data_IF_207879214747
#
_entry.id   IF_207879214747
#
_cell.length_a   1.000
_cell.length_b   1.000
_cell.length_c   1.000
_cell.angle_alpha   90.00
_cell.angle_beta   90.00
_cell.angle_gamma   90.00
#
_symmetry.space_group_name_H-M   'P 1'
#
loop_
_entity.id
_entity.type
_entity.pdbx_description
1 polymer ?
#
# COMPACT_ATOMS: atom_id res chain seq x y z
N UNK A 1 24.00 11.07 0.84
CA UNK A 1 22.44 10.93 -0.05
C UNK A 1 21.91 11.41 1.08
N UNK A 2 20.86 12.65 0.43
CA UNK A 2 20.28 13.50 1.50
C UNK A 2 19.02 12.47 2.07
N UNK A 3 18.76 12.63 3.40
CA UNK A 3 17.49 12.08 3.81
C UNK A 3 16.36 13.21 3.78
N UNK A 4 15.54 12.69 2.51
CA UNK A 4 15.04 13.69 2.23
C UNK A 4 13.19 12.82 2.59
N UNK A 5 13.04 13.26 4.14
CA UNK A 5 12.04 11.82 4.42
C UNK A 5 10.56 12.80 4.03
N UNK A 6 9.81 12.70 3.37
CA UNK A 6 8.61 13.16 3.25
C UNK A 6 7.52 13.60 4.80
N UNK A 7 7.50 14.72 4.82
CA UNK A 7 7.39 15.50 6.23
C UNK A 7 5.92 16.30 6.12
N UNK A 8 4.36 15.21 5.76
CA UNK A 8 3.79 16.98 5.59
C UNK A 8 3.12 17.72 6.79
N UNK A 9 3.51 18.94 6.83
CA UNK A 9 2.52 19.73 7.83
C UNK A 9 1.48 20.60 7.31
N UNK A 10 0.18 20.47 7.30
CA UNK A 10 -0.83 20.38 7.23
C UNK A 10 -1.07 22.17 7.99
N UNK A 11 -1.60 23.28 7.58
CA UNK A 11 -1.88 24.75 8.80
C UNK A 11 -3.43 24.98 8.04
N UNK A 12 -3.85 24.94 9.17
CA UNK A 12 -5.00 25.12 9.22
C UNK A 12 -5.64 26.89 8.78
N UNK A 13 -6.28 27.83 7.88
CA UNK A 13 -7.04 29.09 8.34
C UNK A 13 -7.92 28.90 8.94
N UNK A 14 -8.63 29.60 9.86
CA UNK A 14 -9.59 29.83 10.82
C UNK A 14 -9.66 29.10 11.85
N UNK A 15 -8.77 28.34 11.80
CA UNK A 15 -9.03 27.26 13.57
C UNK A 15 -8.37 28.38 14.64
N UNK A 16 -7.99 29.74 14.67
CA UNK A 16 -7.79 30.56 15.80
C UNK A 16 -8.75 30.86 17.15
N UNK A 17 -10.15 30.91 16.72
CA UNK A 17 -11.39 31.23 17.20
C UNK A 17 -11.56 30.03 18.35
N UNK A 18 -11.77 29.07 17.59
CA UNK A 18 -12.09 27.63 18.08
C UNK A 18 -10.98 27.10 18.83
N UNK A 19 -9.78 27.21 18.57
CA UNK A 19 -8.74 26.75 19.49
C UNK A 19 -8.82 27.76 20.49
N UNK A 20 -9.12 29.56 20.59
CA UNK A 20 -9.09 29.76 21.71
C UNK A 20 -10.44 29.36 22.67
N UNK A 21 -11.34 29.18 22.21
CA UNK A 21 -12.37 28.50 22.97
C UNK A 21 -12.42 27.36 23.50
N UNK A 22 -11.55 26.51 22.47
CA UNK A 22 -11.92 25.24 23.13
C UNK A 22 -10.28 25.12 24.60
N UNK A 23 -9.47 25.91 24.23
CA UNK A 23 -8.49 26.69 25.45
C UNK A 23 -8.99 27.55 26.59
N UNK A 24 -9.55 27.55 26.89
CA UNK A 24 -10.40 28.81 27.22
C UNK A 24 -11.93 27.77 28.43
N UNK A 25 -12.39 26.99 27.73
CA UNK A 25 -13.58 25.90 28.46
C UNK A 25 -13.05 24.67 27.80
N UNK A 26 -12.47 23.69 28.70
CA UNK A 26 -11.76 22.24 27.93
C UNK A 26 -13.08 21.66 28.79
N UNK A 27 -13.23 21.67 30.08
CA UNK A 27 -14.30 21.07 30.85
C UNK A 27 -15.94 21.28 29.83
N UNK A 28 -15.90 22.45 29.36
CA UNK A 28 -17.00 22.58 28.72
C UNK A 28 -17.31 21.85 27.41
N UNK A 29 -16.02 21.18 26.83
CA UNK A 29 -16.78 20.75 25.67
C UNK A 29 -16.53 19.51 25.51
N UNK A 30 -15.58 18.59 26.62
CA UNK A 30 -15.34 17.33 27.19
C UNK A 30 -14.32 17.20 26.51
N UNK A 31 -13.78 17.51 25.15
CA UNK A 31 -12.32 17.09 24.43
C UNK A 31 -11.53 18.07 23.88
N UNK A 32 -10.26 18.06 24.34
CA UNK A 32 -9.52 18.55 24.28
C UNK A 32 -8.61 18.76 23.11
N UNK A 33 -7.92 20.57 22.32
CA UNK A 33 -7.58 20.71 20.95
C UNK A 33 -6.72 19.41 20.46
N UNK A 34 -5.77 18.86 21.86
CA UNK A 34 -4.89 18.08 21.17
C UNK A 34 -6.02 16.46 20.97
N UNK A 35 -6.91 16.35 21.80
CA UNK A 35 -7.64 15.13 21.22
C UNK A 35 -8.34 14.98 19.71
N UNK A 36 -9.01 16.24 19.94
CA UNK A 36 -9.31 16.49 18.14
C UNK A 36 -8.21 16.40 17.14
N UNK A 37 -7.24 17.14 17.03
CA UNK A 37 -5.91 16.86 16.53
C UNK A 37 -5.52 15.80 16.47
N UNK A 38 -4.90 15.03 17.11
CA UNK A 38 -4.62 13.45 17.10
C UNK A 38 -5.28 13.03 16.40
N UNK A 39 -7.31 12.90 16.72
CA UNK A 39 -8.22 12.07 15.87
C UNK A 39 -8.57 12.52 14.69
N UNK A 40 -7.97 13.77 14.17
CA UNK A 40 -7.93 13.96 12.42
C UNK A 40 -6.48 13.69 11.81
N UNK A 41 -5.67 13.93 12.65
CA UNK A 41 -4.30 13.32 12.44
C UNK A 41 -4.94 11.86 11.93
N UNK A 42 -4.92 10.89 13.07
CA UNK A 42 -5.18 9.45 12.35
C UNK A 42 -6.65 9.39 10.99
N UNK A 43 -7.22 10.19 10.82
CA UNK A 43 -8.22 10.15 9.97
C UNK A 43 -7.29 10.55 8.84
N UNK A 44 -6.64 11.36 8.53
CA UNK A 44 -5.35 12.07 7.54
C UNK A 44 -4.73 10.91 7.07
N UNK A 45 -3.98 10.17 8.26
CA UNK A 45 -3.88 9.30 7.57
C UNK A 45 -4.06 7.71 7.21
N UNK A 46 -5.50 7.32 7.46
CA UNK A 46 -6.48 6.33 6.72
C UNK A 46 -6.84 7.48 5.13
N UNK A 47 -7.11 8.49 5.09
CA UNK A 47 -7.18 9.37 3.58
C UNK A 47 -6.04 9.05 3.25
N UNK A 48 -4.64 9.30 3.24
CA UNK A 48 -3.59 8.85 2.56
C UNK A 48 -3.32 7.63 2.11
N UNK A 49 -3.50 6.50 2.92
CA UNK A 49 -3.77 5.19 2.67
C UNK A 49 -4.59 5.26 1.38
N UNK A 50 -5.83 5.56 1.66
CA UNK A 50 -6.80 5.48 0.44
C UNK A 50 -6.55 6.05 -0.98
N UNK A 51 -5.75 7.14 -0.62
CA UNK A 51 -4.72 7.75 -1.79
C UNK A 51 -3.47 7.14 -2.56
N UNK A 52 -3.12 6.10 -1.53
CA UNK A 52 -2.24 5.81 -1.92
C UNK A 52 -2.03 4.19 -2.97
N UNK A 53 -1.24 3.59 -3.99
CA UNK A 53 -1.94 2.70 -4.71
C UNK A 53 -1.74 1.19 -4.22
N UNK A 54 -2.64 0.48 -4.25
CA UNK A 54 -3.77 0.02 -4.82
C UNK A 54 -4.79 1.72 -4.73
N UNK A 55 -5.40 2.04 -5.01
CA UNK A 55 -6.36 3.11 -4.85
C UNK A 55 -7.74 2.84 -4.32
N UNK A 56 -7.90 3.51 -3.18
CA UNK A 56 -8.69 2.91 -2.47
C UNK A 56 -9.09 1.88 -1.26
N UNK A 57 -9.97 1.62 -0.73
CA UNK A 57 -9.92 0.07 0.23
C UNK A 57 -10.67 -0.99 0.17
N UNK A 58 -11.34 -0.83 -1.24
CA UNK A 58 -12.40 -1.78 -1.54
C UNK A 58 -11.25 -3.47 -2.10
N UNK A 59 -12.22 -4.50 -1.66
CA UNK A 59 -11.93 -5.85 -2.28
C UNK A 59 -11.48 -5.69 -3.86
N UNK A 60 -11.96 -5.01 -4.59
CA UNK A 60 -11.65 -4.81 -5.99
C UNK A 60 -10.34 -4.16 -6.26
N UNK A 61 -10.02 -2.81 -5.28
CA UNK A 61 -8.96 -2.45 -5.41
C UNK A 61 -7.56 -3.33 -4.76
N UNK A 62 -7.43 -4.22 -3.80
CA UNK A 62 -6.83 -5.45 -3.72
C UNK A 62 -6.64 -6.03 -4.61
N UNK A 63 -7.57 -6.68 -4.90
CA UNK A 63 -7.83 -7.79 -6.42
C UNK A 63 -7.07 -7.02 -7.82
N UNK A 64 -7.40 -5.86 -7.94
CA UNK A 64 -6.50 -5.32 -8.98
C UNK A 64 -4.92 -5.30 -8.65
N UNK A 65 -4.43 -4.37 -7.60
CA UNK A 65 -3.04 -4.56 -7.34
C UNK A 65 -2.52 -6.28 -7.03
N UNK A 66 -3.32 -7.40 -6.67
CA UNK A 66 -2.69 -8.57 -6.94
C UNK A 66 -2.62 -8.95 -8.44
N UNK A 67 -3.70 -8.78 -8.86
CA UNK A 67 -3.83 -9.16 -10.43
C UNK A 67 -2.54 -8.79 -11.22
N UNK A 68 -2.00 -7.25 -10.59
CA UNK A 68 -0.98 -6.82 -11.25
C UNK A 68 0.43 -7.46 -10.82
N UNK A 69 0.82 -7.79 -9.75
CA UNK A 69 2.09 -8.62 -9.11
C UNK A 69 2.21 -10.32 -9.83
N UNK A 70 0.61 -10.84 -9.77
CA UNK A 70 0.59 -12.33 -10.71
C UNK A 70 0.89 -11.58 -12.30
N UNK A 71 0.86 -10.46 -13.17
CA UNK A 71 1.20 -10.09 -14.02
C UNK A 71 2.37 -9.91 -14.41
N UNK A 72 3.00 -9.41 -13.68
CA UNK A 72 4.38 -9.19 -13.75
C UNK A 72 5.36 -10.55 -13.17
N UNK A 73 5.09 -10.99 -12.11
CA UNK A 73 5.30 -13.00 -12.06
C UNK A 73 5.73 -13.35 -12.95
N UNK A 74 4.36 -13.46 -14.08
CA UNK A 74 4.01 -14.64 -15.01
C UNK A 74 4.43 -13.94 -16.32
N UNK A 75 5.43 -12.95 -16.53
CA UNK A 75 6.44 -12.34 -17.73
C UNK A 75 7.89 -12.74 -17.41
N UNK A 76 7.72 -13.22 -16.22
CA UNK A 76 9.44 -13.62 -15.84
C UNK A 76 8.97 -15.06 -15.85
N UNK A 77 8.48 -15.73 -15.51
CA UNK A 77 8.15 -17.43 -15.17
C UNK A 77 7.09 -17.98 -15.99
N UNK A 78 8.05 -18.69 -17.35
CA UNK A 78 6.81 -19.64 -18.00
C UNK A 78 6.42 -20.74 -17.16
N UNK A 79 5.73 -21.57 -17.84
CA UNK A 79 5.44 -23.51 -17.49
C UNK A 79 5.97 -24.29 -18.36
N UNK A 80 5.88 -25.69 -18.18
CA UNK A 80 6.63 -26.42 -19.22
C UNK A 80 5.17 -26.45 -20.32
N UNK A 81 4.29 -26.47 -20.24
CA UNK A 81 3.41 -26.15 -21.26
C UNK A 81 3.77 -24.93 -22.11
N UNK A 82 3.73 -23.89 -21.73
CA UNK A 82 4.18 -22.42 -22.98
C UNK A 82 5.08 -22.48 -23.13
N UNK A 83 6.17 -23.86 -22.75
CA UNK A 83 7.64 -23.55 -23.61
C UNK A 83 7.26 -25.12 -24.40
N UNK A 84 6.26 -25.75 -24.49
CA UNK A 84 6.02 -26.95 -25.00
C UNK A 84 5.20 -26.01 -26.06
N UNK A 85 4.58 -25.30 -26.23
CA UNK A 85 3.42 -24.29 -27.17
C UNK A 85 4.25 -23.77 -28.51
N UNK A 86 5.78 -22.98 -27.31
CA UNK A 86 6.26 -22.07 -28.11
C UNK A 86 7.55 -22.88 -29.00
N UNK A 87 7.65 -24.17 -28.26
CA UNK A 87 8.57 -24.52 -28.83
C UNK A 87 8.01 -25.12 -30.27
N UNK A 88 7.02 -26.04 -30.30
CA UNK A 88 6.70 -27.13 -30.95
C UNK A 88 5.84 -26.26 -32.41
N UNK A 89 5.76 -24.56 -32.46
CA UNK A 89 5.99 -23.49 -33.52
C UNK A 89 6.86 -23.84 -34.23
N UNK A 90 8.17 -23.93 -34.00
CA UNK A 90 9.49 -23.64 -34.55
C UNK A 90 10.18 -25.01 -34.46
N UNK A 91 10.08 -26.27 -34.00
CA UNK A 91 10.67 -27.58 -34.32
C UNK A 91 9.79 -28.09 -33.02
N UNK A 92 8.26 -29.14 -34.29
CA UNK A 92 7.84 -30.22 -33.29
C UNK A 92 8.66 -31.28 -32.59
N UNK A 93 9.68 -31.48 -33.10
CA UNK A 93 10.18 -32.85 -32.70
C UNK A 93 11.27 -32.33 -31.41
N UNK A 94 11.63 -31.38 -31.21
CA UNK A 94 12.39 -30.65 -29.96
C UNK A 94 11.37 -30.80 -28.83
N UNK A 95 9.88 -30.07 -29.48
CA UNK A 95 8.91 -29.82 -28.33
C UNK A 95 9.09 -31.25 -27.89
N UNK A 96 8.12 -32.58 -29.00
CA UNK A 96 7.92 -33.73 -28.17
C UNK A 96 9.13 -34.25 -26.88
N UNK A 97 10.31 -34.16 -27.65
CA UNK A 97 11.34 -34.48 -26.78
C UNK A 97 11.58 -33.84 -25.41
N UNK A 98 11.58 -32.18 -25.79
CA UNK A 98 11.50 -31.42 -24.10
C UNK A 98 10.55 -31.84 -23.37
N UNK A 99 8.60 -32.70 -23.77
CA UNK A 99 7.56 -32.35 -23.26
C UNK A 99 7.50 -34.27 -22.57
N UNK A 100 8.51 -34.67 -23.23
CA UNK A 100 8.85 -36.28 -22.48
C UNK A 100 9.89 -36.08 -21.37
N UNK A 101 10.72 -35.03 -21.77
CA UNK A 101 11.84 -35.20 -20.46
C UNK A 101 11.09 -34.61 -19.16
N UNK A 102 10.30 -33.66 -19.56
CA UNK A 102 9.10 -32.90 -18.65
C UNK A 102 8.60 -33.93 -17.54
N UNK A 103 7.78 -35.03 -18.50
CA UNK A 103 6.60 -36.28 -17.47
C UNK A 103 7.75 -37.20 -16.99
N UNK A 104 9.23 -37.33 -17.19
CA UNK A 104 9.77 -38.09 -16.38
C UNK A 104 10.99 -37.39 -15.89
N UNK A 105 10.58 -36.00 -15.55
CA UNK A 105 11.25 -35.44 -14.55
C UNK A 105 13.13 -35.57 -14.50
N UNK A 106 13.12 -35.65 -15.92
CA UNK A 106 14.64 -35.52 -16.38
C UNK A 106 14.88 -33.96 -17.29
N UNK A 107 14.87 -32.52 -15.68
CA UNK A 107 14.84 -31.42 -16.33
C UNK A 107 16.09 -30.90 -17.10
N UNK A 108 17.27 -31.73 -16.48
CA UNK A 108 18.48 -31.31 -17.54
C UNK A 108 18.34 -31.45 -18.96
N UNK A 109 17.91 -32.87 -19.12
CA UNK A 109 17.84 -33.57 -20.56
C UNK A 109 16.92 -32.53 -21.17
N UNK A 110 15.77 -32.03 -20.57
CA UNK A 110 14.76 -31.35 -21.39
C UNK A 110 15.16 -30.09 -21.58
N UNK A 111 15.59 -29.34 -20.88
CA UNK A 111 16.67 -28.25 -21.08
C UNK A 111 17.37 -28.55 -22.42
N UNK A 112 18.46 -29.38 -22.40
CA UNK A 112 19.20 -29.69 -23.71
C UNK A 112 18.21 -29.85 -24.90
N UNK A 113 17.38 -30.60 -24.61
CA UNK A 113 16.37 -30.41 -26.02
C UNK A 113 15.90 -29.13 -25.85
N UNK A 114 15.35 -27.96 -25.83
CA UNK A 114 15.10 -26.46 -25.99
C UNK A 114 16.13 -26.24 -26.47
N UNK A 115 17.32 -26.27 -25.45
CA UNK A 115 18.37 -25.59 -26.34
C UNK A 115 19.01 -26.17 -28.13
N UNK A 116 18.86 -26.79 -28.09
CA UNK A 116 18.60 -27.62 -29.78
C UNK A 116 17.77 -27.33 -30.54
N UNK A 117 16.77 -26.65 -29.88
CA UNK A 117 15.90 -26.40 -30.77
C UNK A 117 15.47 -24.96 -31.51
N UNK A 118 14.61 -24.77 -32.51
CA UNK A 118 14.75 -23.06 -32.94
C UNK A 118 14.13 -22.50 -32.28
N UNK A 119 13.57 -22.47 -31.46
CA UNK A 119 12.72 -21.68 -30.41
C UNK A 119 13.43 -20.83 -29.68
N UNK A 120 12.73 -19.54 -30.01
CA UNK A 120 13.03 -18.30 -29.04
C UNK A 120 13.22 -18.64 -27.48
N UNK A 121 12.52 -19.75 -27.24
CA UNK A 121 13.27 -19.97 -25.81
C UNK A 121 14.27 -20.78 -25.69
N UNK A 122 15.66 -21.37 -26.28
CA UNK A 122 16.19 -21.76 -26.38
C UNK A 122 17.29 -21.78 -25.08
N UNK A 123 17.29 -20.49 -25.24
CA UNK A 123 18.30 -20.68 -23.85
C UNK A 123 17.79 -20.12 -22.28
N UNK A 124 16.74 -20.62 -22.51
CA UNK A 124 15.79 -20.25 -21.10
C UNK A 124 15.97 -21.56 -19.88
N UNK A 125 16.63 -21.11 -18.98
CA UNK A 125 16.99 -22.03 -17.64
C UNK A 125 15.39 -22.88 -17.51
N UNK A 126 15.91 -24.65 -17.17
CA UNK A 126 14.25 -25.25 -17.05
C UNK A 126 14.33 -25.42 -15.42
N UNK A 127 14.16 -25.52 -14.84
CA UNK A 127 14.07 -25.79 -13.00
C UNK A 127 13.01 -25.37 -11.97
N UNK A 128 13.64 -25.30 -11.08
CA UNK A 128 12.74 -24.82 -9.75
C UNK A 128 13.42 -23.26 -9.78
N UNK A 129 11.89 -22.65 -9.14
CA UNK A 129 11.55 -21.26 -9.37
C UNK A 129 12.73 -20.44 -8.62
N UNK A 130 13.75 -19.69 -9.17
CA UNK A 130 14.46 -19.02 -8.38
C UNK A 130 13.92 -17.48 -8.59
N UNK A 131 13.80 -16.97 -7.29
CA UNK A 131 13.13 -15.66 -7.19
C UNK A 131 14.25 -14.68 -7.16
N UNK A 132 15.63 -15.09 -7.57
CA UNK A 132 16.63 -13.97 -8.85
C UNK A 132 16.05 -13.42 -9.77
N UNK A 133 15.34 -13.84 -10.29
CA UNK A 133 14.99 -13.80 -11.89
C UNK A 133 13.74 -12.69 -11.85
N UNK A 134 12.84 -12.84 -10.70
CA UNK A 134 11.87 -11.67 -10.79
C UNK A 134 12.36 -11.03 -10.50
N UNK A 135 13.40 -10.28 -9.24
CA UNK A 135 14.15 -9.27 -8.67
C UNK A 135 14.59 -8.64 -9.70
N UNK A 136 15.86 -9.22 -10.83
CA UNK A 136 16.32 -8.74 -11.72
C UNK A 136 15.89 -8.19 -13.23
N UNK A 137 14.45 -8.36 -13.13
CA UNK A 137 13.74 -8.20 -13.74
C UNK A 137 13.12 -6.85 -13.76
N UNK A 138 12.86 -6.73 -12.74
CA UNK A 138 12.74 -5.01 -12.39
C UNK A 138 13.35 -4.14 -12.91
N UNK A 139 12.53 -2.87 -13.26
CA UNK A 139 13.04 -1.54 -13.20
C UNK A 139 14.05 -0.66 -12.12
N UNK A 140 14.20 0.56 -12.54
CA UNK A 140 13.96 1.57 -11.28
C UNK A 140 12.90 1.91 -10.72
N UNK A 141 11.69 1.60 -11.45
CA UNK A 141 10.04 1.91 -10.92
C UNK A 141 9.62 0.72 -10.33
N UNK A 142 10.40 -0.54 -10.15
CA UNK A 142 9.79 -1.54 -9.80
C UNK A 142 8.75 -2.32 -10.32
N UNK A 143 8.86 -2.30 -11.58
CA UNK A 143 8.15 -3.11 -13.36
C UNK A 143 9.11 -3.76 -13.62
N UNK A 144 7.96 -4.65 -14.12
CA UNK A 144 8.83 -6.07 -14.93
C UNK A 144 8.13 -5.03 -16.47
N UNK A 145 9.45 -5.32 -16.94
CA UNK A 145 9.00 -4.81 -18.61
C UNK A 145 9.64 -5.98 -19.63
N UNK A 146 9.70 -7.22 -19.32
CA UNK A 146 10.39 -8.24 -19.83
C UNK A 146 9.09 -8.57 -21.22
N UNK A 147 9.93 -8.92 -22.35
CA UNK A 147 9.04 -9.18 -23.69
C UNK A 147 9.38 -11.22 -23.19
N UNK A 148 9.95 -11.65 -22.84
CA UNK A 148 10.22 -13.28 -22.80
C UNK A 148 10.75 -13.38 -21.37
N UNK A 149 10.43 -14.32 -21.12
CA UNK A 149 10.57 -15.10 -19.54
C UNK A 149 11.62 -15.24 -19.48
N UNK A 150 12.43 -15.22 -18.22
CA UNK A 150 13.66 -15.41 -17.59
C UNK A 150 14.18 -17.41 -17.52
N UNK A 151 13.03 -17.93 -16.78
CA UNK A 151 12.95 -19.61 -16.74
C UNK A 151 11.79 -20.04 -16.72
N UNK A 152 11.83 -21.41 -16.90
CA UNK A 152 10.46 -21.93 -17.56
C UNK A 152 10.76 -22.63 -15.94
N UNK A 153 9.62 -22.76 -15.11
CA UNK A 153 9.31 -23.57 -13.65
C UNK A 153 8.79 -24.32 -13.78
N UNK A 154 9.46 -25.61 -13.74
CA UNK A 154 8.93 -27.05 -13.52
C UNK A 154 7.72 -27.48 -12.75
N UNK A 155 7.06 -26.60 -11.62
CA UNK A 155 5.65 -26.62 -10.98
C UNK A 155 5.00 -25.44 -10.74
N UNK A 156 3.88 -25.71 -11.41
CA UNK A 156 2.75 -24.59 -11.17
C UNK A 156 2.55 -24.29 -9.87
N UNK A 157 2.43 -25.41 -8.64
CA UNK A 157 1.97 -24.83 -7.85
C UNK A 157 3.30 -23.85 -6.97
N UNK A 158 4.43 -25.02 -7.29
CA UNK A 158 5.51 -23.47 -6.51
C UNK A 158 5.39 -21.97 -7.28
N UNK A 159 5.18 -21.79 -8.80
CA UNK A 159 4.61 -20.65 -8.84
C UNK A 159 3.57 -19.89 -8.14
N UNK A 160 2.46 -20.42 -8.12
CA UNK A 160 1.46 -19.85 -7.57
C UNK A 160 1.71 -19.76 -6.13
N UNK A 161 2.24 -20.77 -5.30
CA UNK A 161 2.91 -20.24 -4.04
C UNK A 161 3.58 -19.67 -4.13
N UNK A 162 4.47 -18.75 -4.81
CA UNK A 162 5.82 -17.43 -5.15
C UNK A 162 4.40 -16.57 -5.18
N UNK A 163 3.68 -16.20 -6.56
CA UNK A 163 2.87 -15.44 -6.52
C UNK A 163 1.81 -14.90 -5.07
N UNK A 164 1.36 -15.84 -4.55
CA UNK A 164 0.74 -15.60 -3.14
C UNK A 164 1.27 -15.64 -2.20
N UNK A 165 2.40 -15.63 -2.09
CA UNK A 165 3.56 -14.51 -0.91
C UNK A 165 3.79 -13.54 -0.94
N UNK A 166 3.93 -13.31 -2.60
CA UNK A 166 4.73 -11.90 -3.49
C UNK A 166 2.95 -11.08 -2.89
N UNK A 167 2.14 -11.28 -3.52
CA UNK A 167 0.67 -10.57 -3.26
C UNK A 167 0.14 -10.34 -1.76
N UNK A 168 0.61 -11.04 -1.03
CA UNK A 168 0.64 -10.47 0.98
C UNK A 168 1.09 -9.59 1.15
N UNK A 169 2.10 -8.34 -0.06
CA UNK A 169 2.48 -7.78 0.03
C UNK A 169 2.07 -6.34 -0.68
N UNK A 170 0.43 -6.58 -1.47
CA UNK A 170 -0.10 -5.68 -1.46
C UNK A 170 -0.46 -4.80 -0.28
N UNK A 171 -0.60 -3.76 -0.64
CA UNK A 171 -0.85 -2.79 0.48
C UNK A 171 0.66 -2.42 1.58
N UNK A 172 1.49 -2.72 1.49
CA UNK A 172 2.48 -2.40 2.16
C UNK A 172 2.34 -0.79 2.36
N UNK A 173 2.39 -0.07 1.43
CA UNK A 173 3.27 1.34 1.11
C UNK A 173 1.29 1.43 2.13
N UNK A 174 0.47 1.47 1.88
CA UNK A 174 -0.86 2.34 3.15
C UNK A 174 -0.62 1.84 4.43
N UNK A 175 -0.18 0.34 4.34
CA UNK A 175 0.31 -0.04 5.89
C UNK A 175 1.27 1.05 6.56
N UNK A 176 2.39 1.39 5.99
CA UNK A 176 2.98 2.33 6.42
C UNK A 176 2.15 3.59 7.16
N UNK A 177 1.43 4.10 6.24
CA UNK A 177 0.45 5.33 7.00
C UNK A 177 -0.56 4.88 8.05
N UNK A 178 -1.16 3.88 7.80
CA UNK A 178 -2.03 3.30 9.04
C UNK A 178 -1.23 3.13 10.11
N UNK A 179 0.20 2.63 10.09
CA UNK A 179 1.21 2.50 11.19
C UNK A 179 1.38 4.04 11.71
N UNK A 180 1.67 4.66 11.29
CA UNK A 180 2.02 5.63 11.57
C UNK A 180 0.63 6.44 12.51
N UNK A 181 -0.61 6.54 11.84
CA UNK A 181 -1.74 6.69 12.41
C UNK A 181 -2.09 6.02 14.28
N UNK A 182 -1.34 4.64 13.93
CA UNK A 182 -1.49 4.06 15.22
C UNK A 182 -0.73 4.76 16.10
N UNK A 183 0.77 4.67 15.66
CA UNK A 183 1.14 5.74 16.32
C UNK A 183 1.15 6.91 17.22
N UNK A 184 0.16 7.66 16.75
CA UNK A 184 -0.63 9.00 17.57
C UNK A 184 -1.39 7.77 19.12
N UNK A 185 -1.84 6.67 18.68
CA UNK A 185 -2.50 6.04 19.93
C UNK A 185 -3.49 5.89 19.07
N UNK A 186 -4.53 5.53 20.22
CA UNK A 186 -6.46 4.87 20.29
C UNK A 186 -6.29 4.82 18.59
N UNK A 187 -8.00 4.71 18.73
CA UNK A 187 -8.30 3.32 17.36
C UNK A 187 -8.43 4.09 16.25
N UNK A 188 -7.57 3.53 15.23
CA UNK A 188 -7.89 3.42 13.93
C UNK A 188 -9.01 3.02 13.33
N UNK A 189 -10.03 4.19 12.75
CA UNK A 189 -11.38 3.41 12.01
C UNK A 189 -11.05 3.75 10.21
N UNK A 190 -12.04 2.85 9.77
CA UNK A 190 -11.66 2.91 8.53
C UNK A 190 -11.07 2.36 7.19
N UNK A 191 -9.93 1.64 7.60
CA UNK A 191 -8.58 0.75 7.27
C UNK A 191 -9.35 0.53 7.27
N UNK A 192 -9.46 -0.66 6.00
CA UNK A 192 -9.30 -2.10 5.21
C UNK A 192 -8.08 -3.05 6.00
N UNK A 193 -8.93 -4.41 6.67
CA UNK A 193 -7.78 -5.44 7.24
C UNK A 193 -6.62 -5.74 6.53
N UNK A 194 -7.03 -5.83 4.65
CA UNK A 194 -5.59 -6.28 4.47
C UNK A 194 -4.61 -4.96 4.24
N UNK A 195 -5.05 -3.99 4.44
CA UNK A 195 -3.98 -3.24 4.80
C UNK A 195 -2.90 -2.94 6.24
N UNK A 196 -3.98 -3.16 7.41
CA UNK A 196 -3.42 -2.94 8.71
C UNK A 196 -2.95 -4.55 8.98
N UNK A 197 -2.38 -5.76 8.49
CA UNK A 197 -1.36 -6.55 8.79
C UNK A 197 0.35 -6.39 8.45
N UNK A 198 -0.07 -5.54 7.22
CA UNK A 198 1.55 -4.88 7.55
C UNK A 198 2.25 -3.88 8.49
N UNK A 199 2.55 -5.01 9.93
CA UNK A 199 3.14 -4.58 11.28
C UNK A 199 4.53 -3.73 10.90
N UNK A 200 5.69 -4.33 9.85
CA UNK A 200 6.56 -4.39 9.97
C UNK A 200 6.71 -2.55 8.11
N UNK A 201 5.99 -2.26 8.07
CA UNK A 201 5.88 -1.34 7.33
C UNK A 201 6.05 0.34 7.99
N UNK A 202 6.82 0.86 7.24
CA UNK A 202 7.76 2.28 7.60
C UNK A 202 7.29 3.35 8.49
N UNK A 203 6.35 3.48 9.18
CA UNK A 203 5.32 4.90 9.64
C UNK A 203 5.08 5.12 11.11
N UNK A 204 5.87 5.69 10.86
CA UNK A 204 6.11 6.85 12.59
C UNK A 204 4.84 8.44 12.40
N UNK A 205 4.45 8.71 13.35
CA UNK A 205 4.28 9.80 13.92
C UNK A 205 4.40 10.58 15.51
N UNK A 206 5.12 12.11 14.91
CA UNK A 206 5.37 12.66 16.09
C UNK A 206 4.20 13.60 16.41
N UNK A 207 4.17 13.67 17.89
CA UNK A 207 3.08 14.45 17.97
C UNK A 207 3.29 15.85 19.24
N UNK A 208 2.94 16.75 18.57
CA UNK A 208 3.09 17.90 19.16
C UNK A 208 2.04 18.18 20.56
N UNK A 209 1.93 18.46 21.78
CA UNK A 209 1.03 18.80 22.39
C UNK A 209 1.54 20.33 23.06
N UNK A 210 0.35 20.95 24.09
CA UNK A 210 0.48 22.16 24.33
C UNK A 210 -0.50 22.98 23.42
N UNK A 211 0.18 24.42 23.21
CA UNK A 211 -0.48 25.39 22.88
C UNK A 211 -0.91 25.56 21.29
N UNK A 212 0.07 24.36 20.98
CA UNK A 212 -0.02 24.46 19.33
C UNK A 212 0.17 23.11 18.73
N UNK A 213 -0.81 22.63 19.27
CA UNK A 213 -0.99 20.96 19.11
C UNK A 213 -1.23 20.67 17.69
N UNK A 214 -0.22 19.78 17.15
CA UNK A 214 0.66 19.85 15.90
C UNK A 214 0.88 18.12 15.81
N UNK A 215 0.49 17.20 14.87
CA UNK A 215 1.20 15.81 14.35
C UNK A 215 2.09 15.89 12.90
N UNK A 216 3.17 15.19 13.22
CA UNK A 216 3.59 14.95 11.48
C UNK A 216 3.51 13.65 11.60
N UNK A 217 2.66 13.02 10.16
CA UNK A 217 2.90 11.90 10.04
C UNK A 217 4.19 11.58 8.48
N UNK A 218 4.71 10.37 8.82
CA UNK A 218 5.89 9.97 8.31
C UNK A 218 5.91 8.82 7.64
N UNK A 219 5.96 8.92 6.87
CA UNK A 219 6.07 7.44 5.92
C UNK A 219 7.71 7.23 4.98
N UNK A 220 8.48 6.54 5.69
CA UNK A 220 9.63 6.12 5.33
C UNK A 220 9.85 5.23 4.29
N UNK A 221 9.10 4.92 3.41
CA UNK A 221 9.30 4.10 1.72
C UNK A 221 10.01 5.13 0.75
N UNK A 222 10.80 4.48 0.33
CA UNK A 222 11.43 5.16 -0.58
C UNK A 222 11.13 5.38 -1.89
N UNK A 223 10.12 4.46 -2.31
CA UNK A 223 9.08 4.75 -3.32
C UNK A 223 7.81 4.67 -3.19
N UNK A 224 7.54 6.20 -1.49
CA UNK A 224 6.13 6.43 -1.67
C UNK A 224 6.01 7.41 -2.70
N UNK A 225 6.39 8.07 -3.24
CA UNK A 225 5.84 9.42 -4.27
C UNK A 225 5.51 8.45 -5.55
N UNK A 226 5.96 7.64 -5.89
CA UNK A 226 6.01 6.61 -6.98
C UNK A 226 4.12 5.99 -7.02
N UNK A 227 4.08 6.03 -5.66
CA UNK A 227 2.68 5.31 -5.08
C UNK A 227 1.42 6.06 -4.64
N UNK A 228 1.75 7.50 -4.64
CA UNK A 228 1.04 8.28 -3.74
C UNK A 228 1.10 9.83 -4.83
N UNK A 229 -0.08 9.86 -4.88
CA UNK A 229 -0.01 10.89 -6.08
C UNK A 229 -0.59 12.25 -5.29
N UNK A 230 0.55 13.57 -5.47
CA UNK A 230 0.25 14.79 -5.10
C UNK A 230 -1.28 15.28 -5.19
N UNK A 231 -1.90 14.93 -6.37
CA UNK A 231 -3.32 15.43 -6.11
C UNK A 231 -3.87 14.58 -4.96
N UNK A 232 -3.84 13.21 -5.08
CA UNK A 232 -4.15 12.27 -3.88
C UNK A 232 -3.92 12.46 -2.39
N UNK A 233 -2.84 13.02 -2.46
CA UNK A 233 -2.16 13.86 -0.80
C UNK A 233 -3.30 14.94 -0.83
N UNK A 234 -2.95 16.38 -1.15
CA UNK A 234 -3.91 17.70 -1.73
C UNK A 234 -5.36 16.80 -1.71
N UNK A 235 -5.90 16.35 -1.84
CA UNK A 235 -7.18 15.70 -1.47
C UNK A 235 -7.37 15.12 0.16
N UNK A 236 -6.62 14.27 0.44
CA UNK A 236 -6.37 13.69 1.52
C UNK A 236 -6.28 14.68 2.82
N UNK A 237 -5.48 15.52 2.57
CA UNK A 237 -5.10 16.91 3.21
C UNK A 237 -6.51 18.15 3.43
N UNK A 238 -7.28 18.20 2.43
CA UNK A 238 -8.53 18.69 2.11
C UNK A 238 -9.35 18.13 2.73
N UNK A 239 -9.98 16.47 2.91
CA UNK A 239 -10.33 15.74 3.48
C UNK A 239 -10.24 15.84 4.61
N UNK A 240 -9.30 15.92 5.58
CA UNK A 240 -8.79 16.25 6.90
C UNK A 240 -9.25 17.47 7.40
N UNK A 241 -9.17 18.45 7.05
CA UNK A 241 -8.69 19.98 7.61
C UNK A 241 -10.65 20.08 7.31
N UNK A 242 -11.65 19.70 6.54
CA UNK A 242 -13.08 19.66 6.54
C UNK A 242 -13.66 18.99 7.59
N UNK A 243 -13.06 17.77 7.31
CA UNK A 243 -13.62 16.96 9.00
C UNK A 243 -13.14 17.67 10.46
N UNK A 244 -11.77 18.19 10.59
CA UNK A 244 -11.90 19.11 11.80
C UNK A 244 -12.69 20.27 11.64
N UNK A 245 -12.69 20.48 10.55
CA UNK A 245 -13.53 22.41 10.65
C UNK A 245 -14.63 21.52 11.49
N UNK A 246 -15.29 20.43 10.86
CA UNK A 246 -16.96 19.68 11.11
C UNK A 246 -16.72 19.62 12.98
N UNK A 247 -15.96 19.07 13.41
CA UNK A 247 -15.69 18.98 14.27
C UNK A 247 -15.57 19.86 15.58
N UNK A 248 -14.51 20.62 14.92
CA UNK A 248 -14.77 22.16 15.70
C UNK A 248 -15.98 22.50 15.98
N UNK A 249 -16.82 23.07 14.72
CA UNK A 249 -18.16 23.46 14.87
C UNK A 249 -19.35 22.66 15.73
N UNK A 250 -18.99 21.37 15.61
CA UNK A 250 -19.93 20.58 16.80
C UNK A 250 -19.25 20.90 18.02
N UNK A 251 -17.89 20.83 18.41
CA UNK A 251 -17.74 21.34 19.64
C UNK A 251 -18.52 22.52 20.25
N UNK A 252 -18.06 23.25 19.32
CA UNK A 252 -18.75 25.12 19.74
C UNK A 252 -20.24 25.10 20.04
N UNK A 253 -21.02 23.98 19.03
CA UNK A 253 -22.48 23.61 19.46
C UNK A 253 -22.92 23.52 20.69
N UNK A 254 -21.96 22.82 20.95
CA UNK A 254 -22.22 21.49 22.27
C UNK A 254 -22.19 22.86 23.45
N UNK A 255 -20.64 23.36 23.53
CA UNK A 255 -20.51 24.75 24.52
C UNK A 255 -21.48 25.44 24.60
N UNK A 256 -22.05 25.96 23.82
CA UNK A 256 -23.61 26.95 23.40
C UNK A 256 -24.79 26.48 24.22
N UNK A 257 -24.96 25.66 23.48
CA UNK A 257 -26.28 24.26 24.43
C UNK A 257 -26.22 24.42 25.75
N UNK A 258 -24.68 23.80 26.53
CA UNK A 258 -24.64 23.63 27.60
C UNK A 258 -24.84 25.23 28.45
N UNK A 259 -23.85 26.52 28.13
CA UNK A 259 -24.12 27.38 28.75
C UNK A 259 -25.36 27.90 28.46
N UNK A 260 -26.15 27.78 27.63
CA UNK A 260 -27.45 28.32 27.46
C UNK A 260 -28.85 27.55 28.41
N UNK A 261 -28.36 26.27 29.04
CA UNK A 261 -29.05 25.48 29.41
C UNK A 261 -28.72 25.87 31.11
N UNK A 262 -27.42 25.93 31.25
CA UNK A 262 -27.29 27.01 32.66
C UNK A 262 -27.76 28.04 32.89
N UNK A 263 -27.40 29.08 31.74
CA UNK A 263 -28.77 30.36 32.07
C UNK A 263 -30.28 30.13 32.23
N UNK A 264 -30.45 28.84 31.67
CA UNK A 264 -31.71 28.89 31.88
C UNK A 264 -32.48 28.42 33.51
N UNK A 265 -31.23 27.48 34.04
CA UNK A 265 -31.26 26.78 35.38
C UNK A 265 -31.36 28.35 36.67
N UNK A 266 -30.60 29.39 36.15
CA UNK A 266 -30.49 30.82 36.99
C UNK A 266 -31.40 31.18 37.34
N UNK A 267 -32.53 31.51 35.99
CA UNK A 267 -33.32 32.21 35.55
C UNK A 267 -34.52 31.54 35.93
N UNK A 268 -34.64 30.68 36.63
CA UNK A 268 -35.84 30.09 37.50
C UNK A 268 -35.92 29.31 38.30
#
# INVERSE_FOLDING_TARGET
>A
MSDAHIRFTARMRGAFDVARLLRRYPEKVGRTLESLVKQEARGLAVELARNTRPFGFSEAARKRGEKAVAKDIKSVFALPSDAFEKTKLADPAAADRFWANIQNRRFARAQTALRTSDSSWKDLSVGRLDPAHHKSSRDARGRVTRRNPAQIVTSAKSLDTYIGRTQKRVGFAKGAWINAAKAIGGRVRGAAQWTTRHKQAPGTATVKTGDKPSVSLINKLDYIEQVSTRTGIDLALQVAAGRLRRALATSLRAINDRANRSLRRRAG
#
